data_IF_916216316338
#
_entry.id   IF_916216316338
#
_cell.length_a   1.000
_cell.length_b   1.000
_cell.length_c   1.000
_cell.angle_alpha   90.00
_cell.angle_beta   90.00
_cell.angle_gamma   90.00
#
_symmetry.space_group_name_H-M   'P 1'
#
loop_
_entity.id
_entity.type
_entity.pdbx_description
1 polymer ?
#
# COMPACT_ATOMS: atom_id res chain seq x y z
N UNK A 1 48.77 -67.57 18.74
CA UNK A 1 48.25 -67.61 20.55
C UNK A 1 48.70 -65.50 20.62
N UNK A 2 48.10 -65.63 21.17
CA UNK A 2 47.70 -63.63 21.92
C UNK A 2 47.31 -62.81 20.89
N UNK A 3 46.08 -61.97 21.05
CA UNK A 3 45.41 -62.36 22.90
C UNK A 3 44.47 -61.29 22.52
N UNK A 4 42.99 -61.49 22.69
CA UNK A 4 41.41 -61.52 22.45
C UNK A 4 41.59 -60.28 23.25
N UNK A 5 41.32 -58.98 22.42
CA UNK A 5 40.80 -57.46 23.43
C UNK A 5 39.30 -57.43 23.02
N UNK A 6 38.91 -57.33 24.32
CA UNK A 6 37.41 -57.29 24.61
C UNK A 6 36.94 -55.76 23.91
N UNK A 7 35.98 -55.71 23.54
CA UNK A 7 34.97 -54.17 23.11
C UNK A 7 34.17 -53.98 24.45
N UNK A 8 34.40 -52.81 24.60
CA UNK A 8 32.95 -51.98 25.62
C UNK A 8 31.91 -51.88 24.82
N UNK A 9 30.83 -52.04 25.65
CA UNK A 9 29.26 -51.25 24.77
C UNK A 9 29.58 -49.27 24.78
N UNK A 10 29.18 -49.28 23.64
CA UNK A 10 28.77 -48.16 23.92
C UNK A 10 27.82 -47.17 25.01
N UNK A 11 28.77 -46.25 25.63
CA UNK A 11 27.49 -45.39 26.90
C UNK A 11 26.47 -44.46 26.53
N UNK A 12 25.44 -45.39 26.98
CA UNK A 12 24.12 -44.49 26.85
C UNK A 12 23.98 -43.14 27.04
N UNK A 13 23.58 -42.74 25.65
CA UNK A 13 23.17 -40.90 25.56
C UNK A 13 22.47 -40.63 26.28
N UNK A 14 22.67 -40.01 27.32
CA UNK A 14 21.61 -39.02 28.08
C UNK A 14 20.33 -38.36 27.67
N UNK A 15 19.25 -39.27 28.07
CA UNK A 15 17.92 -38.30 27.96
C UNK A 15 18.14 -36.95 28.06
N UNK A 16 17.87 -35.89 27.63
CA UNK A 16 17.58 -34.84 28.15
C UNK A 16 16.76 -34.83 29.02
N UNK A 17 17.28 -33.66 30.53
CA UNK A 17 15.72 -33.93 31.19
C UNK A 17 14.87 -32.98 31.11
N UNK A 18 13.54 -33.47 30.64
CA UNK A 18 12.48 -32.34 30.61
C UNK A 18 12.27 -31.61 31.22
N UNK A 19 13.21 -31.26 32.92
CA UNK A 19 12.79 -30.06 33.16
C UNK A 19 13.75 -29.25 33.31
N UNK A 20 14.67 -29.24 32.13
CA UNK A 20 15.63 -28.08 31.65
C UNK A 20 14.83 -27.41 30.55
N UNK A 21 14.37 -28.11 30.11
CA UNK A 21 13.69 -27.21 28.44
C UNK A 21 12.43 -26.59 28.94
N UNK A 22 11.79 -26.96 30.48
CA UNK A 22 10.71 -25.68 31.24
C UNK A 22 11.29 -24.57 31.73
N UNK A 23 12.47 -24.98 32.03
CA UNK A 23 13.04 -23.34 32.97
C UNK A 23 13.88 -22.42 31.61
N UNK A 24 14.38 -23.35 30.55
CA UNK A 24 15.26 -22.40 29.57
C UNK A 24 13.61 -21.40 28.63
N UNK A 25 12.76 -22.33 28.49
CA UNK A 25 11.69 -21.85 27.86
C UNK A 25 10.17 -20.61 28.82
N UNK A 26 10.62 -20.82 30.19
CA UNK A 26 10.18 -19.28 31.12
C UNK A 26 11.31 -18.46 31.23
N UNK A 27 12.07 -18.61 30.91
CA UNK A 27 13.40 -17.68 30.82
C UNK A 27 13.60 -16.98 29.49
N UNK A 28 13.09 -17.23 28.51
CA UNK A 28 12.84 -17.41 27.37
C UNK A 28 11.46 -16.04 27.21
N UNK A 29 10.67 -16.76 27.63
CA UNK A 29 9.18 -16.24 27.44
C UNK A 29 9.33 -14.72 28.91
N UNK A 30 10.20 -14.83 30.08
CA UNK A 30 9.93 -13.59 30.60
C UNK A 30 10.66 -12.22 29.54
N UNK A 31 12.16 -13.03 29.04
CA UNK A 31 12.71 -11.81 28.29
C UNK A 31 12.09 -11.26 27.47
N UNK A 32 11.52 -12.26 26.47
CA UNK A 32 10.43 -11.66 25.70
C UNK A 32 9.81 -10.58 26.30
N UNK A 33 8.66 -11.02 27.53
CA UNK A 33 7.98 -9.78 28.09
C UNK A 33 8.96 -8.77 28.27
N UNK A 34 10.24 -8.82 28.77
CA UNK A 34 10.66 -7.33 29.40
C UNK A 34 11.55 -6.95 28.32
N UNK A 35 11.69 -7.54 27.05
CA UNK A 35 11.91 -6.57 25.89
C UNK A 35 10.89 -5.48 25.32
N UNK A 36 9.73 -6.56 25.05
CA UNK A 36 8.43 -5.80 24.52
C UNK A 36 7.97 -4.88 25.41
N UNK A 37 7.86 -4.73 26.90
CA UNK A 37 7.77 -3.64 27.91
C UNK A 37 9.19 -2.41 27.54
N UNK A 38 9.69 -2.45 27.31
CA UNK A 38 10.95 -1.78 26.83
C UNK A 38 10.59 -1.09 25.49
N UNK A 39 9.95 -2.17 24.44
CA UNK A 39 9.55 -1.51 23.01
C UNK A 39 8.60 -0.46 23.69
N UNK A 40 7.32 -1.44 24.08
CA UNK A 40 6.32 -0.29 24.14
C UNK A 40 6.51 1.13 25.24
N UNK A 41 7.51 1.04 26.14
CA UNK A 41 8.19 2.09 26.84
C UNK A 41 8.79 3.18 25.73
N UNK A 42 9.61 2.46 24.79
CA UNK A 42 10.12 3.29 23.99
C UNK A 42 9.01 3.97 22.74
N UNK A 43 8.59 3.29 22.24
CA UNK A 43 7.31 3.80 21.62
C UNK A 43 6.40 4.79 21.94
N UNK A 44 6.28 4.63 23.14
CA UNK A 44 5.47 5.72 24.49
C UNK A 44 6.30 6.89 24.50
N UNK A 45 7.45 6.56 24.58
CA UNK A 45 7.93 7.66 24.84
C UNK A 45 8.78 9.06 23.39
N UNK A 46 8.85 8.10 22.23
CA UNK A 46 8.41 8.92 21.26
C UNK A 46 7.43 9.64 21.20
N UNK A 47 5.88 8.57 21.16
CA UNK A 47 4.89 9.86 21.00
C UNK A 47 4.76 10.94 22.58
N UNK A 48 5.15 10.80 23.66
CA UNK A 48 5.08 11.66 24.38
C UNK A 48 6.06 13.15 23.71
N UNK A 49 6.92 12.76 23.27
CA UNK A 49 7.81 14.45 22.43
C UNK A 49 6.77 14.92 20.93
N UNK A 50 6.11 14.04 20.64
CA UNK A 50 5.02 14.37 19.39
C UNK A 50 4.20 15.67 20.53
N UNK A 51 3.88 15.28 21.18
CA UNK A 51 2.60 16.05 21.48
C UNK A 51 3.06 17.78 22.30
N UNK A 52 4.59 17.94 22.57
CA UNK A 52 5.24 19.36 22.33
C UNK A 52 6.08 19.80 21.71
N UNK A 53 6.44 19.17 20.45
CA UNK A 53 6.52 19.57 19.11
C UNK A 53 5.45 20.02 18.06
N UNK A 54 4.30 19.87 18.44
CA UNK A 54 3.08 19.85 17.61
C UNK A 54 2.08 20.58 17.99
N UNK A 55 2.66 22.09 18.74
CA UNK A 55 1.41 23.30 18.91
C UNK A 55 2.17 24.12 17.67
N UNK A 56 1.63 25.13 16.86
CA UNK A 56 1.60 25.02 15.68
C UNK A 56 2.10 26.88 15.19
N UNK A 57 3.19 26.91 13.92
CA UNK A 57 2.55 28.61 13.52
C UNK A 57 1.68 28.36 12.59
N UNK A 58 0.53 28.74 12.55
CA UNK A 58 -0.15 29.52 11.63
C UNK A 58 0.39 30.62 10.72
N UNK A 59 0.63 30.63 9.49
CA UNK A 59 -0.41 30.46 8.71
C UNK A 59 0.05 29.96 7.03
N UNK A 60 -0.49 29.54 6.18
CA UNK A 60 -1.44 30.28 4.70
C UNK A 60 -2.04 29.20 4.33
N UNK A 61 -3.35 29.52 4.04
CA UNK A 61 -4.32 28.91 2.88
C UNK A 61 -4.83 27.24 3.39
N UNK A 62 -6.41 27.31 3.72
CA UNK A 62 -7.44 27.82 3.56
C UNK A 62 -8.66 27.26 3.52
N UNK A 63 -9.01 27.14 4.40
CA UNK A 63 -10.67 26.82 4.46
C UNK A 63 -11.45 25.09 3.75
N UNK A 64 -11.75 24.52 4.96
CA UNK A 64 -12.51 23.69 5.11
C UNK A 64 -12.69 23.21 6.49
N UNK A 65 -12.64 24.07 7.76
CA UNK A 65 -12.93 23.19 9.05
C UNK A 65 -14.48 23.88 9.70
N UNK A 66 -15.49 23.17 8.58
CA UNK A 66 -16.70 22.53 8.82
C UNK A 66 -17.33 21.72 9.46
N UNK A 67 -16.46 20.53 9.90
CA UNK A 67 -16.72 19.94 10.85
C UNK A 67 -16.12 19.92 12.57
N UNK A 68 -16.64 20.67 13.11
CA UNK A 68 -16.31 20.84 14.86
C UNK A 68 -15.21 19.72 15.00
N UNK A 69 -14.04 20.37 15.36
CA UNK A 69 -13.35 19.14 15.79
C UNK A 69 -13.21 18.65 17.24
N UNK A 70 -13.86 18.06 16.78
CA UNK A 70 -14.63 16.69 18.26
C UNK A 70 -13.20 15.64 17.96
N UNK A 71 -12.71 15.58 19.08
CA UNK A 71 -11.44 14.18 19.28
C UNK A 71 -12.01 13.08 18.72
N UNK A 72 -10.85 12.55 17.89
CA UNK A 72 -11.20 10.83 17.94
C UNK A 72 -11.45 10.11 18.87
N UNK A 73 -12.29 9.56 19.10
CA UNK A 73 -12.57 8.58 20.12
C UNK A 73 -12.11 7.02 19.84
N UNK A 74 -11.42 6.60 20.64
CA UNK A 74 -10.61 5.37 20.46
C UNK A 74 -11.16 4.23 21.41
N UNK A 75 -11.94 3.12 20.60
CA UNK A 75 -12.24 2.14 20.56
C UNK A 75 -11.88 0.70 20.63
N UNK A 76 -11.74 -0.05 21.29
CA UNK A 76 -11.42 -1.30 21.34
C UNK A 76 -12.50 -2.36 20.22
N UNK A 77 -12.35 -2.76 20.03
CA UNK A 77 -13.27 -4.23 19.13
C UNK A 77 -13.69 -4.88 20.31
N UNK A 78 -13.20 -5.49 21.17
CA UNK A 78 -12.94 -6.36 22.28
C UNK A 78 -14.30 -6.14 22.70
N UNK A 79 -14.15 -4.92 23.67
CA UNK A 79 -15.20 -3.89 24.34
C UNK A 79 -16.62 -3.07 23.24
N UNK A 80 -16.82 -3.20 22.02
CA UNK A 80 -17.51 -3.07 21.35
C UNK A 80 -17.57 -3.84 19.82
N UNK A 81 -17.61 -5.33 20.31
CA UNK A 81 -17.60 -6.03 19.24
C UNK A 81 -18.98 -5.89 18.31
N UNK A 82 -20.16 -5.84 18.87
CA UNK A 82 -21.12 -5.51 17.76
C UNK A 82 -21.56 -4.39 17.64
N UNK A 83 -20.87 -3.04 17.69
CA UNK A 83 -20.48 -1.78 17.32
C UNK A 83 -20.07 -1.97 15.91
N UNK A 84 -18.82 -2.35 16.40
CA UNK A 84 -17.33 -2.65 15.01
C UNK A 84 -18.33 -3.42 14.19
N UNK A 85 -18.72 -4.59 14.50
CA UNK A 85 -19.72 -5.62 13.27
C UNK A 85 -20.94 -4.43 12.36
N UNK A 86 -21.21 -3.79 13.14
CA UNK A 86 -22.30 -3.28 12.39
C UNK A 86 -21.52 -2.10 11.58
N UNK A 87 -20.92 -1.13 11.74
CA UNK A 87 -20.16 -0.61 11.40
C UNK A 87 -19.75 -1.03 9.99
N UNK A 88 -18.97 -2.09 9.92
CA UNK A 88 -18.31 -2.96 9.11
C UNK A 88 -19.28 -3.00 7.81
N UNK A 89 -20.30 -3.64 8.12
CA UNK A 89 -21.42 -4.08 7.65
C UNK A 89 -22.13 -3.02 6.61
N UNK A 90 -22.05 -1.38 7.53
CA UNK A 90 -22.97 -0.44 6.83
C UNK A 90 -21.73 0.18 5.86
N UNK A 91 -20.42 0.05 6.57
CA UNK A 91 -19.81 0.48 5.19
C UNK A 91 -19.79 -0.27 4.30
N UNK A 92 -19.17 -1.15 4.70
CA UNK A 92 -19.32 -2.60 3.11
C UNK A 92 -19.91 -2.21 2.40
N UNK A 93 -21.43 -1.65 2.73
CA UNK A 93 -22.59 -2.10 1.75
C UNK A 93 -22.38 -0.67 0.95
N UNK A 94 -22.22 0.61 1.73
CA UNK A 94 -22.25 1.99 1.08
C UNK A 94 -20.90 1.66 -0.30
N UNK A 95 -19.76 1.36 0.69
CA UNK A 95 -19.16 1.33 -0.70
C UNK A 95 -19.28 0.28 -2.12
N UNK A 96 -19.67 -0.78 -1.79
CA UNK A 96 -20.46 -1.39 -2.92
C UNK A 96 -21.24 -1.09 -3.67
N UNK A 97 -21.85 0.01 -3.27
CA UNK A 97 -23.33 0.79 -4.03
C UNK A 97 -22.55 1.72 -4.47
N UNK A 98 -21.21 1.89 -4.46
CA UNK A 98 -20.37 3.34 -5.26
C UNK A 98 -20.52 2.73 -6.95
N UNK A 99 -20.33 3.99 -7.50
CA UNK A 99 -20.03 3.90 -9.07
C UNK A 99 -18.46 3.33 -8.93
N UNK A 100 -18.23 2.19 -9.24
CA UNK A 100 -17.03 1.42 -9.53
C UNK A 100 -16.72 0.94 -11.02
N UNK A 101 -16.19 1.03 -11.54
CA UNK A 101 -16.05 0.63 -12.80
C UNK A 101 -14.84 -1.11 -13.04
N UNK A 102 -15.84 -1.69 -11.71
CA UNK A 102 -15.51 -2.77 -11.25
C UNK A 102 -16.28 -4.22 -11.40
N UNK A 103 -16.53 -5.33 -12.15
CA UNK A 103 -17.27 -6.41 -11.31
C UNK A 103 -17.66 -6.30 -9.87
N UNK A 104 -19.15 -6.96 -9.71
CA UNK A 104 -19.62 -7.13 -8.37
C UNK A 104 -18.30 -8.32 -7.60
N UNK A 105 -17.85 -9.11 -8.21
CA UNK A 105 -16.55 -9.78 -7.77
C UNK A 105 -15.29 -9.10 -7.66
N UNK A 106 -14.82 -8.83 -8.15
CA UNK A 106 -13.62 -7.38 -7.78
C UNK A 106 -13.67 -6.93 -6.63
N UNK A 107 -14.97 -6.06 -7.04
CA UNK A 107 -15.13 -4.83 -5.47
C UNK A 107 -15.58 -6.28 -4.28
N UNK A 108 -15.90 -7.09 -4.04
CA UNK A 108 -15.93 -8.06 -3.16
C UNK A 108 -14.18 -7.95 -2.33
N UNK A 109 -13.54 -8.06 -3.18
CA UNK A 109 -12.22 -8.69 -2.88
C UNK A 109 -11.33 -7.27 -2.74
N UNK A 110 -11.51 -6.12 -3.21
CA UNK A 110 -10.83 -4.84 -3.21
C UNK A 110 -11.66 -3.83 -2.30
N UNK A 111 -12.60 -4.31 -1.93
CA UNK A 111 -13.52 -3.04 -0.81
C UNK A 111 -13.07 -3.48 0.84
N UNK A 112 -12.98 -4.38 1.08
CA UNK A 112 -13.12 -4.71 2.48
C UNK A 112 -11.46 -4.01 3.20
N UNK A 113 -10.70 -3.61 2.37
CA UNK A 113 -9.14 -3.06 2.91
C UNK A 113 -9.19 -1.28 3.39
N UNK A 114 -10.54 -0.92 1.95
CA UNK A 114 -11.02 0.77 2.64
C UNK A 114 -11.82 0.34 4.07
N UNK A 115 -12.67 -0.74 4.23
CA UNK A 115 -13.10 -0.57 5.56
C UNK A 115 -12.32 -0.72 6.41
N UNK A 116 -11.15 -1.59 6.62
CA UNK A 116 -10.05 -1.16 7.37
C UNK A 116 -9.32 0.12 7.74
N UNK A 117 -8.53 0.70 6.84
CA UNK A 117 -8.40 1.89 7.12
C UNK A 117 -9.26 2.86 7.24
N UNK A 118 -10.65 2.97 6.79
CA UNK A 118 -11.56 4.02 7.22
C UNK A 118 -12.07 3.35 9.32
N UNK A 119 -11.62 2.00 9.33
CA UNK A 119 -12.01 2.33 11.03
C UNK A 119 -11.02 2.13 11.30
N UNK A 120 -9.72 2.16 11.29
CA UNK A 120 -8.58 2.43 11.91
C UNK A 120 -8.63 3.83 12.11
N UNK A 121 -9.08 5.07 11.07
CA UNK A 121 -9.00 6.30 10.82
C UNK A 121 -10.23 7.23 11.84
N UNK A 122 -11.41 6.79 11.49
CA UNK A 122 -12.72 7.00 12.10
C UNK A 122 -13.58 7.85 10.99
N UNK A 123 -13.38 7.41 10.26
CA UNK A 123 -14.11 7.65 8.58
C UNK A 123 -15.39 6.78 8.02
N UNK A 124 -15.92 7.33 6.86
CA UNK A 124 -16.84 6.57 6.37
C UNK A 124 -18.02 6.62 7.61
N UNK A 125 -18.44 5.15 7.72
CA UNK A 125 -19.64 5.02 8.92
C UNK A 125 -19.12 4.94 10.25
N UNK A 126 -17.46 4.81 10.19
CA UNK A 126 -17.03 4.84 11.40
C UNK A 126 -16.69 6.09 12.69
N UNK A 127 -18.37 6.82 12.88
CA UNK A 127 -18.82 7.78 13.63
C UNK A 127 -19.95 7.69 14.67
N UNK A 128 -19.82 8.40 15.80
CA UNK A 128 -20.95 8.38 16.37
C UNK A 128 -22.43 9.00 15.66
N UNK A 129 -23.21 8.94 17.12
CA UNK A 129 -24.91 9.47 16.61
C UNK A 129 -24.55 11.40 16.21
N UNK A 130 -23.76 11.37 16.09
CA UNK A 130 -23.69 13.08 16.54
C UNK A 130 -22.34 13.45 15.30
N UNK A 131 -21.78 12.29 14.97
CA UNK A 131 -21.13 12.51 13.44
C UNK A 131 -19.53 12.55 14.08
N UNK A 132 -18.99 12.46 15.40
CA UNK A 132 -17.67 12.13 16.21
C UNK A 132 -17.16 11.44 15.75
N UNK A 133 -16.05 11.18 15.04
CA UNK A 133 -15.11 9.71 14.23
C UNK A 133 -14.73 8.91 15.64
N UNK A 134 -14.82 8.09 15.39
CA UNK A 134 -14.50 6.67 15.85
C UNK A 134 -13.29 5.46 14.94
N UNK A 135 -12.67 5.69 16.70
CA UNK A 135 -11.62 4.59 15.92
C UNK A 135 -11.25 3.22 16.39
N UNK A 136 -10.69 2.22 15.24
CA UNK A 136 -10.19 1.15 15.68
C UNK A 136 -9.06 0.53 15.51
N UNK A 137 -8.35 1.25 16.34
CA UNK A 137 -6.64 1.14 15.84
C UNK A 137 -6.54 -0.33 15.88
N UNK A 138 -7.25 -1.13 16.28
CA UNK A 138 -6.61 -2.83 16.22
C UNK A 138 -7.44 -3.72 14.91
N UNK A 139 -8.16 -2.66 14.58
CA UNK A 139 -9.03 -3.43 12.93
C UNK A 139 -7.62 -3.67 12.15
N UNK A 140 -8.19 -4.87 11.83
CA UNK A 140 -7.32 -5.86 10.68
C UNK A 140 -8.05 -6.38 9.84
N UNK A 141 -7.43 -6.43 8.13
CA UNK A 141 -8.32 -6.81 7.14
C UNK A 141 -9.39 -8.33 7.34
N UNK A 142 -7.90 -9.08 8.18
CA UNK A 142 -9.10 -10.56 8.78
C UNK A 142 -10.35 -10.33 9.77
N UNK A 143 -10.13 -9.28 10.64
CA UNK A 143 -10.90 -8.74 11.89
C UNK A 143 -12.20 -8.34 10.97
N UNK A 144 -11.77 -7.52 9.77
CA UNK A 144 -12.84 -6.86 9.21
C UNK A 144 -14.12 -8.12 8.41
N UNK A 145 -13.12 -8.81 7.40
CA UNK A 145 -13.13 -10.25 7.04
C UNK A 145 -14.22 -11.13 7.67
N UNK A 146 -13.52 -11.06 9.07
CA UNK A 146 -14.43 -12.24 9.78
C UNK A 146 -16.35 -11.54 10.19
N UNK A 147 -16.09 -9.95 10.54
CA UNK A 147 -17.58 -8.86 10.56
C UNK A 147 -18.22 -9.25 9.34
N UNK A 148 -17.37 -9.09 8.27
CA UNK A 148 -18.49 -9.19 6.63
C UNK A 148 -18.67 -10.74 6.59
N UNK A 149 -18.01 -11.71 6.51
CA UNK A 149 -18.53 -13.15 6.56
C UNK A 149 -19.80 -13.67 6.84
N UNK A 150 -20.21 -12.90 8.03
CA UNK A 150 -21.52 -12.94 8.72
C UNK A 150 -22.62 -12.75 7.57
N UNK A 151 -22.69 -11.44 7.03
CA UNK A 151 -23.61 -11.38 5.85
C UNK A 151 -23.09 -11.75 4.48
N UNK A 152 -21.77 -11.90 3.80
CA UNK A 152 -21.74 -12.49 2.82
C UNK A 152 -20.81 -13.26 3.47
N UNK A 153 -20.95 -14.77 2.71
CA UNK A 153 -20.31 -16.01 2.99
C UNK A 153 -18.71 -16.14 2.45
N UNK A 154 -18.81 -15.13 0.85
CA UNK A 154 -17.78 -14.94 -0.09
C UNK A 154 -16.55 -14.50 0.81
N UNK A 155 -17.03 -13.79 1.85
CA UNK A 155 -15.68 -12.70 2.48
C UNK A 155 -14.88 -13.61 3.25
N UNK A 156 -15.05 -15.04 3.35
CA UNK A 156 -14.05 -15.59 4.49
C UNK A 156 -12.93 -15.13 3.83
N UNK A 157 -11.82 -14.95 4.95
CA UNK A 157 -10.54 -14.56 4.80
C UNK A 157 -9.48 -15.43 3.61
N UNK A 158 -9.92 -16.72 3.80
CA UNK A 158 -8.87 -17.67 3.23
C UNK A 158 -9.00 -17.90 1.46
N UNK A 159 -10.66 -17.38 1.06
CA UNK A 159 -11.31 -17.29 0.19
C UNK A 159 -10.61 -16.15 -0.55
N UNK A 160 -10.40 -14.93 -0.25
CA UNK A 160 -10.71 -13.24 -0.17
C UNK A 160 -9.32 -13.28 -0.63
N UNK A 161 -8.18 -13.87 0.23
CA UNK A 161 -6.76 -13.84 0.16
C UNK A 161 -6.37 -14.68 -1.32
N UNK A 162 -7.13 -15.81 -1.41
CA UNK A 162 -7.00 -17.10 -2.80
C UNK A 162 -7.49 -15.93 -3.74
N UNK A 163 -8.70 -15.45 -3.98
CA UNK A 163 -8.55 -14.93 -4.96
C UNK A 163 -7.80 -13.13 -5.55
N UNK A 164 -7.53 -12.47 -4.33
CA UNK A 164 -6.42 -11.71 -4.61
C UNK A 164 -5.04 -12.39 -5.34
N UNK A 165 -4.73 -13.39 -5.16
CA UNK A 165 -3.25 -13.91 -5.15
C UNK A 165 -3.42 -14.35 -6.96
N UNK A 166 -4.90 -14.97 -7.04
CA UNK A 166 -4.97 -15.34 -8.39
C UNK A 166 -5.19 -14.31 -9.50
N UNK A 167 -5.64 -13.11 -9.17
CA UNK A 167 -5.64 -11.95 -9.63
C UNK A 167 -3.94 -11.37 -9.97
N UNK A 168 -3.59 -11.57 -8.71
CA UNK A 168 -2.07 -11.08 -9.02
C UNK A 168 -1.03 -12.32 -9.94
N UNK A 169 -1.36 -13.22 -9.69
CA UNK A 169 -0.80 -14.77 -10.94
C UNK A 169 -1.37 -14.27 -12.08
N UNK A 170 -2.75 -13.95 -12.39
CA UNK A 170 -3.41 -13.53 -13.35
C UNK A 170 -2.53 -12.50 -14.57
N UNK A 171 -2.62 -11.40 -13.90
CA UNK A 171 -1.79 -10.68 -14.38
C UNK A 171 -0.78 -10.58 -14.62
N UNK A 172 0.52 -11.20 -13.48
CA UNK A 172 2.01 -11.33 -14.02
C UNK A 172 2.01 -12.24 -15.13
N UNK A 173 1.44 -13.30 -15.36
CA UNK A 173 1.08 -14.41 -16.46
C UNK A 173 0.35 -13.98 -17.75
N UNK A 174 -0.37 -13.45 -17.74
CA UNK A 174 -0.61 -12.18 -18.80
C UNK A 174 0.51 -11.56 -19.66
N UNK A 175 1.18 -11.25 -18.63
CA UNK A 175 2.07 -9.76 -18.91
C UNK A 175 3.57 -10.92 -19.38
N UNK A 176 4.06 -11.81 -19.18
CA UNK A 176 4.94 -12.57 -18.50
C UNK A 176 4.92 -12.93 -20.31
N UNK A 177 3.88 -13.96 -20.54
CA UNK A 177 3.16 -14.82 -21.96
C UNK A 177 3.76 -13.90 -23.24
N UNK A 178 3.42 -12.47 -23.29
CA UNK A 178 3.23 -11.24 -24.21
C UNK A 178 4.48 -10.33 -24.17
N UNK A 179 5.48 -11.01 -23.79
CA UNK A 179 6.63 -9.55 -23.62
C UNK A 179 7.33 -9.34 -25.11
N UNK A 180 7.02 -10.72 -26.18
CA UNK A 180 7.70 -10.46 -27.26
C UNK A 180 6.31 -10.14 -28.21
N UNK A 181 5.52 -9.62 -27.81
CA UNK A 181 4.63 -9.19 -29.00
C UNK A 181 4.15 -8.19 -28.93
N UNK A 182 4.14 -7.23 -30.35
CA UNK A 182 4.41 -5.45 -30.83
C UNK A 182 3.44 -5.18 -29.92
N UNK A 183 1.92 -5.72 -29.53
CA UNK A 183 1.06 -5.27 -29.26
C UNK A 183 0.10 -6.26 -28.44
N UNK A 184 -0.22 -5.85 -26.80
CA UNK A 184 -0.83 -6.27 -26.14
C UNK A 184 -2.87 -6.11 -25.59
N UNK A 185 -3.05 -7.28 -26.14
CA UNK A 185 -4.65 -7.13 -25.00
C UNK A 185 -4.48 -6.96 -23.67
N UNK A 186 -5.70 -6.09 -22.92
CA UNK A 186 -5.74 -5.52 -21.83
C UNK A 186 -6.87 -6.71 -21.16
N UNK A 187 -6.91 -8.06 -21.96
CA UNK A 187 -8.38 -8.79 -21.45
C UNK A 187 -7.48 -10.30 -21.54
N UNK A 188 -8.19 -10.98 -20.08
CA UNK A 188 -7.73 -12.19 -20.28
C UNK A 188 -9.08 -12.65 -20.44
N UNK A 189 -9.07 -14.49 -20.48
CA UNK A 189 -10.58 -15.17 -20.66
C UNK A 189 -11.37 -15.02 -19.34
N UNK A 190 -10.74 -14.52 -18.26
CA UNK A 190 -11.93 -13.68 -17.64
C UNK A 190 -12.16 -12.44 -17.69
N UNK A 191 -11.81 -11.54 -18.34
CA UNK A 191 -12.32 -10.62 -18.48
C UNK A 191 -10.96 -9.70 -18.10
N UNK A 192 -11.36 -8.21 -18.39
CA UNK A 192 -10.10 -7.58 -18.07
C UNK A 192 -9.11 -7.60 -17.22
N UNK A 193 -7.87 -7.17 -17.37
CA UNK A 193 -7.34 -7.32 -16.37
C UNK A 193 -7.48 -6.29 -15.08
N UNK A 194 -7.40 -6.97 -13.89
CA UNK A 194 -7.43 -6.27 -12.26
C UNK A 194 -9.47 -5.99 -12.06
N UNK A 195 -10.37 -6.51 -13.25
CA UNK A 195 -11.61 -6.07 -13.83
C UNK A 195 -12.04 -5.04 -13.68
N UNK A 196 -10.54 -4.20 -14.12
CA UNK A 196 -11.03 -2.66 -14.39
C UNK A 196 -11.70 -2.70 -15.77
N UNK A 197 -13.20 -2.10 -16.08
CA UNK A 197 -13.96 -2.30 -17.19
C UNK A 197 -13.66 -1.76 -18.21
N UNK A 198 -13.21 -0.25 -17.75
CA UNK A 198 -12.70 0.45 -19.05
C UNK A 198 -11.56 0.10 -19.63
N UNK A 199 -10.66 -1.17 -19.19
CA UNK A 199 -9.59 -2.03 -20.20
C UNK A 199 -10.05 -3.11 -21.16
N UNK A 200 -11.71 -3.42 -20.85
CA UNK A 200 -12.38 -4.20 -21.81
C UNK A 200 -11.86 -3.72 -23.33
N UNK A 201 -11.61 -5.38 -24.19
CA UNK A 201 -11.36 -5.08 -25.63
C UNK A 201 -10.24 -3.98 -25.95
N UNK A 202 -9.56 -3.52 -24.86
CA UNK A 202 -8.07 -2.12 -25.20
C UNK A 202 -7.08 -3.37 -25.67
N UNK A 203 -6.49 -2.87 -26.71
CA UNK A 203 -4.63 -3.06 -26.90
C UNK A 203 -4.18 -2.15 -26.53
N UNK A 204 -2.82 -2.05 -26.47
CA UNK A 204 -1.96 -0.87 -26.25
C UNK A 204 -0.53 -1.61 -27.19
N UNK A 205 0.50 -0.88 -27.28
CA UNK A 205 1.97 -0.91 -27.50
C UNK A 205 2.38 -1.92 -26.38
N UNK A 206 3.48 -2.79 -26.57
CA UNK A 206 3.19 -4.11 -25.41
C UNK A 206 4.98 -3.30 -24.67
N UNK A 207 5.14 -2.42 -25.24
CA UNK A 207 6.69 -1.83 -25.07
C UNK A 207 6.66 -0.64 -24.41
N UNK A 208 5.37 -0.11 -24.83
CA UNK A 208 4.56 1.38 -23.81
C UNK A 208 4.51 0.70 -22.90
N UNK A 209 3.04 -0.06 -22.83
CA UNK A 209 2.50 -0.70 -21.44
C UNK A 209 3.90 -1.25 -20.36
N UNK A 210 4.68 -1.73 -20.88
CA UNK A 210 5.62 -2.74 -20.24
C UNK A 210 6.49 -1.62 -19.21
N UNK A 211 7.21 -0.28 -20.20
CA UNK A 211 7.78 0.44 -19.00
C UNK A 211 6.94 1.38 -18.38
N UNK A 212 5.61 1.53 -18.17
CA UNK A 212 4.39 1.83 -17.63
C UNK A 212 4.79 0.69 -16.02
N UNK A 213 4.50 -0.24 -16.45
CA UNK A 213 4.64 -1.74 -15.23
C UNK A 213 5.94 -1.06 -14.78
N UNK A 214 7.33 -0.96 -15.06
CA UNK A 214 8.18 -0.92 -14.55
C UNK A 214 8.44 -0.07 -13.96
N UNK A 215 8.06 1.71 -14.46
CA UNK A 215 8.21 2.91 -13.66
C UNK A 215 7.01 2.93 -12.43
N UNK A 216 6.00 2.64 -11.95
CA UNK A 216 5.35 2.29 -11.40
C UNK A 216 5.59 1.38 -10.18
N UNK A 217 6.15 -0.09 -10.88
CA UNK A 217 6.94 -0.96 -9.51
C UNK A 217 8.10 -0.60 -8.65
N UNK A 218 8.93 0.30 -9.25
CA UNK A 218 9.75 1.13 -8.64
C UNK A 218 9.42 1.72 -8.31
N UNK A 219 8.31 2.77 -8.04
CA UNK A 219 8.07 4.10 -7.28
C UNK A 219 8.19 3.93 -5.44
N UNK A 220 7.45 3.05 -5.23
CA UNK A 220 7.22 2.59 -3.32
C UNK A 220 8.36 2.09 -2.93
N UNK A 221 9.49 1.43 -3.80
CA UNK A 221 10.99 0.75 -3.01
C UNK A 221 11.37 1.60 -1.97
N UNK A 222 11.73 1.22 -1.06
CA UNK A 222 12.74 2.08 -0.26
C UNK A 222 13.95 2.54 -0.80
N UNK A 223 14.86 1.88 -1.02
CA UNK A 223 15.69 2.27 -2.10
C UNK A 223 15.85 3.08 -2.95
N UNK A 224 15.06 2.83 -3.77
CA UNK A 224 14.60 3.76 -4.77
C UNK A 224 14.18 5.02 -4.39
N UNK A 225 13.55 5.07 -3.13
CA UNK A 225 12.89 6.33 -2.58
C UNK A 225 14.71 7.28 -1.81
N UNK A 226 14.98 6.36 -1.39
CA UNK A 226 16.60 6.98 -0.39
C UNK A 226 17.35 7.61 -1.78
N UNK A 227 17.33 6.54 -2.98
CA UNK A 227 18.37 7.36 -4.02
C UNK A 227 17.49 8.51 -4.93
N UNK A 228 16.71 8.39 -5.08
CA UNK A 228 15.61 9.77 -5.31
C UNK A 228 16.44 10.83 -4.70
N UNK A 229 16.04 10.67 -2.67
CA UNK A 229 16.18 12.02 -1.97
C UNK A 229 17.59 12.20 -2.16
N UNK A 230 18.64 11.16 -2.36
CA UNK A 230 20.28 11.67 -2.59
C UNK A 230 20.30 12.21 -4.29
N UNK A 231 20.09 12.04 -5.01
CA UNK A 231 19.84 12.62 -6.49
C UNK A 231 18.94 13.93 -6.61
N UNK A 232 17.82 13.97 -5.85
CA UNK A 232 17.42 15.30 -6.01
C UNK A 232 17.23 15.53 -4.38
N UNK A 233 18.11 16.34 -3.99
CA UNK A 233 17.93 17.46 -2.71
C UNK A 233 17.06 18.04 -2.42
N UNK A 234 16.40 19.02 -3.17
CA UNK A 234 15.51 19.96 -3.51
C UNK A 234 13.87 19.42 -4.23
N UNK A 235 13.26 20.53 -3.66
CA UNK A 235 11.69 19.99 -4.29
C UNK A 235 12.08 21.40 -5.53
N UNK A 236 10.89 21.12 -5.93
CA UNK A 236 11.18 22.50 -7.42
C UNK A 236 10.85 23.60 -7.19
N UNK A 237 11.01 24.31 -5.72
CA UNK A 237 10.75 25.50 -5.46
C UNK A 237 12.28 26.30 -4.67
N UNK A 238 13.17 25.14 -4.49
CA UNK A 238 14.38 25.22 -4.09
C UNK A 238 14.38 24.66 -2.72
N UNK A 239 13.45 24.25 -2.23
CA UNK A 239 13.64 24.23 -0.89
C UNK A 239 13.54 22.55 -0.29
N UNK A 240 14.36 22.31 0.59
CA UNK A 240 14.64 21.03 1.17
C UNK A 240 13.13 19.87 1.26
N UNK A 241 13.49 18.82 0.82
CA UNK A 241 12.20 17.81 1.20
C UNK A 241 12.39 16.50 1.69
N UNK A 242 11.91 16.25 2.54
CA UNK A 242 11.48 14.91 3.16
C UNK A 242 10.74 13.42 2.07
N UNK A 243 11.09 12.60 2.09
CA UNK A 243 10.70 11.61 1.56
C UNK A 243 11.00 10.24 1.96
N UNK A 244 9.46 10.01 2.79
CA UNK A 244 9.08 8.83 3.42
C UNK A 244 9.30 7.60 2.58
N UNK A 245 9.55 6.38 3.71
CA UNK A 245 9.30 4.90 2.69
C UNK A 245 10.01 4.24 3.96
N UNK A 246 9.77 2.87 3.28
CA UNK A 246 9.58 1.91 4.46
C UNK A 246 9.64 0.68 3.49
N UNK A 247 9.44 -0.71 4.17
CA UNK A 247 9.51 -1.95 3.60
C UNK A 247 8.20 -2.80 4.48
N UNK A 248 7.78 -3.77 3.53
CA UNK A 248 6.68 -4.85 4.39
C UNK A 248 8.00 -5.93 4.96
N UNK A 249 7.43 -6.48 6.14
CA UNK A 249 8.18 -7.63 6.83
C UNK A 249 6.80 -8.59 6.87
N UNK A 250 7.37 -9.96 7.06
CA UNK A 250 6.52 -11.20 7.76
C UNK A 250 6.96 -10.66 8.83
N UNK A 251 5.45 -11.18 9.63
CA UNK A 251 5.07 -11.03 11.11
C UNK A 251 4.88 -12.45 11.90
N UNK A 252 5.06 -13.18 12.80
CA UNK A 252 4.27 -13.86 13.82
C UNK A 252 3.04 -13.23 13.94
N UNK A 253 1.85 -13.43 13.52
CA UNK A 253 0.95 -12.97 14.08
C UNK A 253 0.74 -12.58 15.71
N UNK A 254 0.90 -13.87 16.06
CA UNK A 254 0.78 -14.01 18.18
C UNK A 254 1.76 -13.17 18.57
N UNK A 255 2.98 -13.44 18.26
CA UNK A 255 4.04 -12.57 18.67
C UNK A 255 3.71 -10.88 18.55
N UNK A 256 3.22 -10.70 17.42
CA UNK A 256 3.24 -9.34 16.92
C UNK A 256 2.51 -8.36 17.59
N UNK A 257 1.09 -9.37 18.28
CA UNK A 257 0.52 -8.73 19.01
C UNK A 257 0.41 -8.71 19.99
N UNK A 258 1.45 -9.26 20.70
CA UNK A 258 2.01 -9.66 22.38
C UNK A 258 2.70 -7.95 22.82
N UNK A 259 3.33 -7.57 21.10
CA UNK A 259 4.59 -6.38 21.32
C UNK A 259 3.70 -5.53 21.49
N UNK A 260 1.95 -4.74 21.19
CA UNK A 260 1.15 -3.87 21.94
C UNK A 260 1.88 -2.72 20.33
N UNK A 261 2.53 -3.51 19.47
CA UNK A 261 2.49 -2.80 18.21
C UNK A 261 1.29 -2.49 17.31
N UNK A 262 0.44 -1.24 17.31
CA UNK A 262 -0.78 -1.49 16.61
C UNK A 262 -0.54 -1.01 15.15
N UNK A 263 0.50 -0.03 15.36
CA UNK A 263 0.46 0.27 13.26
C UNK A 263 2.78 0.69 13.35
N UNK A 264 3.03 -0.17 13.08
CA UNK A 264 4.73 0.10 12.90
C UNK A 264 4.95 0.88 11.99
N UNK A 265 3.68 1.42 11.10
CA UNK A 265 3.91 2.60 9.93
C UNK A 265 4.12 4.15 10.47
N UNK A 266 3.94 4.28 11.75
CA UNK A 266 3.51 5.57 12.14
C UNK A 266 5.19 5.94 13.06
N UNK A 267 6.20 5.26 13.10
CA UNK A 267 7.32 5.58 13.43
C UNK A 267 8.29 5.15 12.53
N UNK A 268 9.67 5.72 12.51
CA UNK A 268 10.83 4.66 11.99
C UNK A 268 11.33 4.01 12.38
N UNK A 269 11.89 2.96 12.27
CA UNK A 269 12.58 1.63 12.53
C UNK A 269 13.85 1.48 12.40
N UNK A 270 15.02 1.36 12.71
CA UNK A 270 16.31 1.26 12.22
C UNK A 270 16.44 -0.02 12.28
N UNK A 271 17.29 -0.48 11.61
CA UNK A 271 18.36 -1.84 11.33
C UNK A 271 18.60 -2.52 12.83
N UNK A 272 18.65 -1.86 13.56
CA UNK A 272 18.94 -2.65 15.05
C UNK A 272 17.55 -2.83 15.94
N UNK A 273 16.56 -2.24 15.65
CA UNK A 273 15.12 -2.26 16.30
C UNK A 273 14.49 -3.28 15.67
N UNK A 274 14.51 -3.24 14.24
CA UNK A 274 14.28 -4.82 13.39
C UNK A 274 15.05 -5.83 13.61
N UNK A 275 16.12 -5.52 13.90
CA UNK A 275 17.00 -6.98 14.40
C UNK A 275 16.40 -7.62 15.74
N UNK A 276 16.28 -6.53 16.48
CA UNK A 276 15.77 -7.07 17.59
C UNK A 276 14.16 -7.76 17.59
N UNK A 277 13.40 -6.94 17.04
CA UNK A 277 12.04 -7.95 16.51
C UNK A 277 12.12 -9.43 16.08
N UNK A 278 13.55 -9.22 15.16
CA UNK A 278 13.46 -10.72 14.15
C UNK A 278 14.11 -11.55 15.93
N UNK A 279 15.37 -11.00 16.57
CA UNK A 279 15.86 -12.08 17.31
C UNK A 279 14.66 -12.70 18.30
N UNK A 280 13.58 -11.79 18.74
CA UNK A 280 12.57 -12.21 19.50
C UNK A 280 11.27 -13.52 18.52
N UNK A 281 11.68 -13.66 17.43
CA UNK A 281 11.32 -13.56 16.04
C UNK A 281 9.60 -13.27 15.89
N UNK A 282 9.60 -11.66 16.73
CA UNK A 282 8.50 -11.37 15.91
C UNK A 282 8.24 -10.76 14.16
N UNK A 283 9.52 -10.30 13.95
CA UNK A 283 9.74 -10.27 12.42
C UNK A 283 10.36 -11.75 12.06
N UNK A 284 9.98 -12.37 11.08
CA UNK A 284 10.68 -13.49 9.99
C UNK A 284 11.88 -12.67 9.54
N UNK A 285 13.13 -13.37 9.48
CA UNK A 285 14.26 -12.92 8.46
C UNK A 285 13.85 -13.09 7.38
N UNK A 286 14.48 -12.32 6.20
CA UNK A 286 14.35 -12.54 4.83
C UNK A 286 14.38 -13.20 4.48
N UNK A 287 15.31 -14.03 4.30
CA UNK A 287 15.46 -15.19 3.80
C UNK A 287 14.83 -16.20 4.14
N UNK A 288 13.89 -15.85 4.93
CA UNK A 288 12.80 -17.24 5.40
C UNK A 288 11.66 -16.74 4.84
N UNK A 289 11.26 -15.92 3.51
CA UNK A 289 10.33 -15.92 2.51
C UNK A 289 9.68 -17.34 2.65
N UNK A 290 10.29 -18.38 2.54
CA UNK A 290 9.45 -19.59 2.11
C UNK A 290 8.57 -20.22 3.22
N UNK A 291 8.96 -19.31 4.87
CA UNK A 291 8.06 -19.53 5.87
C UNK A 291 6.95 -19.32 5.95
N UNK A 292 6.66 -18.23 5.02
CA UNK A 292 5.07 -17.78 4.96
C UNK A 292 3.72 -18.75 4.99
N UNK A 293 3.37 -18.97 6.05
CA UNK A 293 1.95 -19.79 6.08
C UNK A 293 1.27 -18.76 6.90
N UNK A 294 0.06 -18.02 6.28
CA UNK A 294 -1.48 -18.11 6.68
C UNK A 294 -2.32 -19.16 7.31
N UNK A 295 -2.41 -18.46 8.19
CA UNK A 295 -3.01 -17.64 9.25
C UNK A 295 -1.45 -17.22 10.27
N UNK A 296 -0.59 -18.14 10.62
CA UNK A 296 0.17 -17.69 11.70
C UNK A 296 1.01 -16.76 11.39
N UNK A 297 1.09 -16.83 10.11
CA UNK A 297 2.21 -15.04 9.91
C UNK A 297 1.14 -14.31 8.66
N UNK A 298 2.03 -13.06 8.78
CA UNK A 298 1.16 -11.82 8.14
C UNK A 298 1.68 -11.00 7.48
N UNK A 299 1.73 -10.25 6.56
CA UNK A 299 2.64 -8.59 6.37
C UNK A 299 2.31 -7.43 7.49
N UNK A 300 3.29 -7.31 7.19
CA UNK A 300 3.16 -5.48 8.34
C UNK A 300 4.04 -4.71 7.69
N UNK A 301 3.57 -3.63 7.16
CA UNK A 301 4.32 -2.09 6.78
C UNK A 301 5.76 -2.01 8.03
N UNK A 302 7.04 -1.69 7.96
CA UNK A 302 7.37 -0.98 8.86
C UNK A 302 8.20 0.12 8.16
N UNK A 303 7.59 1.15 8.86
CA UNK A 303 8.56 2.99 8.30
C UNK A 303 9.96 2.72 8.58
N UNK A 304 10.85 2.82 7.51
CA UNK A 304 12.33 3.25 7.53
C UNK A 304 12.41 4.23 7.89
N UNK A 305 11.95 5.27 7.29
CA UNK A 305 12.21 6.79 6.94
C UNK A 305 10.50 7.88 7.15
N UNK A 306 10.88 8.59 8.29
CA UNK A 306 9.99 9.38 8.22
C UNK A 306 9.55 10.82 7.12
N UNK A 307 8.55 10.93 6.86
CA UNK A 307 8.22 12.22 5.86
C UNK A 307 6.78 11.52 4.67
N UNK A 308 6.33 12.08 3.84
CA UNK A 308 5.16 11.79 3.11
C UNK A 308 5.84 10.98 1.96
N UNK A 309 4.76 10.17 1.61
CA UNK A 309 5.14 9.46 0.51
C UNK A 309 5.31 9.87 -1.08
N UNK A 310 5.05 8.80 -2.06
CA UNK A 310 4.59 9.56 -3.25
C UNK A 310 2.96 9.60 -3.36
N UNK A 311 2.62 10.62 -4.72
CA UNK A 311 1.29 10.73 -4.41
C UNK A 311 1.10 9.58 -5.72
N UNK A 312 0.26 9.29 -6.02
CA UNK A 312 -0.17 7.83 -7.21
C UNK A 312 -0.65 8.60 -8.38
N UNK A 313 -1.67 9.67 -7.94
CA UNK A 313 -2.52 10.58 -8.69
C UNK A 313 -1.33 11.35 -9.76
N UNK A 314 -0.26 11.76 -8.69
CA UNK A 314 0.67 12.78 -9.71
C UNK A 314 1.85 11.69 -10.87
N UNK A 315 2.24 10.17 -9.98
CA UNK A 315 2.88 9.56 -10.60
C UNK A 315 2.67 8.94 -12.10
N UNK A 316 0.78 8.96 -12.51
CA UNK A 316 0.06 8.44 -13.52
C UNK A 316 0.13 9.53 -13.88
N UNK A 317 -0.16 10.70 -13.87
CA UNK A 317 0.15 11.98 -14.65
C UNK A 317 1.13 12.11 -15.34
N UNK A 318 2.34 12.12 -14.47
CA UNK A 318 4.09 12.56 -15.00
C UNK A 318 3.99 11.30 -16.26
N UNK A 319 3.75 10.13 -15.78
CA UNK A 319 4.03 8.81 -16.62
C UNK A 319 3.26 9.04 -18.01
N UNK A 320 1.71 9.26 -17.77
CA UNK A 320 0.85 9.89 -19.25
C UNK A 320 1.78 11.16 -19.48
N UNK A 321 1.72 12.13 -19.41
CA UNK A 321 2.35 13.14 -20.23
C UNK A 321 3.51 13.02 -20.55
N UNK A 322 4.42 11.99 -20.34
CA UNK A 322 5.68 11.75 -21.06
C UNK A 322 5.39 10.61 -21.99
N UNK A 323 4.61 9.88 -21.65
CA UNK A 323 5.14 8.84 -22.62
C UNK A 323 3.73 8.48 -23.43
N UNK A 324 2.56 9.37 -22.96
CA UNK A 324 1.41 8.84 -23.64
C UNK A 324 0.55 7.54 -22.67
N UNK A 325 -0.51 7.39 -23.11
CA UNK A 325 -1.64 6.35 -22.62
C UNK A 325 -1.41 4.83 -22.30
N UNK A 326 -0.99 4.21 -23.14
CA UNK A 326 -0.47 2.57 -23.35
C UNK A 326 0.79 3.07 -21.57
N UNK A 327 1.59 3.81 -21.55
CA UNK A 327 2.15 3.80 -20.60
C UNK A 327 1.64 3.82 -19.29
N UNK A 328 1.04 5.33 -19.12
CA UNK A 328 -0.35 5.83 -18.23
C UNK A 328 -0.83 3.79 -17.58
N UNK A 329 -1.26 3.20 -18.43
CA UNK A 329 -2.45 2.15 -18.18
C UNK A 329 -1.13 1.11 -17.60
N UNK A 330 -0.37 0.76 -18.17
CA UNK A 330 0.59 0.22 -17.71
C UNK A 330 0.94 0.36 -15.96
N UNK A 331 1.14 1.33 -15.85
CA UNK A 331 1.50 2.29 -14.41
C UNK A 331 0.48 2.24 -13.27
N UNK A 332 -0.92 2.23 -14.26
CA UNK A 332 -2.16 1.80 -12.95
C UNK A 332 -1.90 0.51 -12.63
N UNK A 333 -2.21 -0.50 -13.82
CA UNK A 333 -1.90 -1.78 -13.59
C UNK A 333 -1.37 -2.14 -12.59
N UNK A 334 0.56 -1.80 -12.41
CA UNK A 334 1.21 -1.93 -11.34
C UNK A 334 0.42 -1.66 -10.21
N UNK A 335 0.65 -0.27 -10.19
CA UNK A 335 -0.03 0.34 -8.80
C UNK A 335 -1.13 -0.27 -8.49
N UNK A 336 -2.09 -1.08 -9.07
CA UNK A 336 -3.15 -2.09 -8.46
C UNK A 336 -2.91 -3.11 -7.94
N UNK A 337 -1.73 -3.54 -8.34
CA UNK A 337 -1.19 -4.96 -8.04
C UNK A 337 -0.67 -4.60 -6.68
N UNK A 338 0.05 -3.25 -6.29
CA UNK A 338 0.45 -3.29 -5.23
C UNK A 338 -0.69 -3.10 -3.80
N UNK A 339 -1.93 -3.03 -4.18
CA UNK A 339 -2.97 -2.78 -3.95
C UNK A 339 -3.22 -4.03 -3.64
N UNK A 340 -3.34 -5.38 -4.27
CA UNK A 340 -3.94 -7.13 -3.89
C UNK A 340 -2.95 -7.35 -3.30
N UNK A 341 -1.72 -6.74 -3.48
CA UNK A 341 -0.34 -7.99 -3.06
C UNK A 341 -0.40 -7.82 -1.39
N UNK A 342 -1.26 -6.93 -0.95
CA UNK A 342 -1.80 -6.70 0.77
C UNK A 342 -2.24 -7.55 1.29
N UNK A 343 -2.05 -8.85 2.05
CA UNK A 343 -2.87 -9.93 2.75
C UNK A 343 -3.30 -11.00 1.26
N UNK A 344 -1.67 -11.07 0.83
CA UNK A 344 -2.13 -12.58 0.17
C UNK A 344 -1.76 -13.47 1.00
N UNK A 345 -2.21 -15.02 0.18
CA UNK A 345 -1.86 -16.14 0.65
C UNK A 345 -0.27 -16.50 0.80
N UNK A 346 0.48 -16.23 -0.32
CA UNK A 346 2.24 -16.51 -0.62
C UNK A 346 2.41 -14.89 -0.37
N UNK A 347 3.41 -14.99 -0.21
CA UNK A 347 4.31 -14.05 0.08
C UNK A 347 5.51 -13.59 -1.14
N UNK A 348 5.58 -12.51 -1.58
CA UNK A 348 6.82 -12.07 -2.80
C UNK A 348 7.98 -11.04 -1.48
N UNK A 349 9.12 -11.42 -1.15
CA UNK A 349 9.93 -10.82 -0.33
C UNK A 349 10.19 -9.47 -0.75
N UNK A 350 10.07 -8.59 -2.21
CA UNK A 350 9.67 -7.40 -2.50
C UNK A 350 8.44 -6.62 -2.55
N UNK A 351 7.47 -7.83 -2.56
CA UNK A 351 6.09 -6.82 -3.54
C UNK A 351 6.21 -7.22 -4.18
N UNK A 352 5.09 -8.00 -5.04
CA UNK A 352 4.54 -8.82 -6.58
C UNK A 352 4.68 -7.63 -7.38
N UNK A 353 4.43 -6.26 -7.21
CA UNK A 353 5.16 -5.32 -7.88
C UNK A 353 6.87 -4.49 -8.61
N UNK A 354 7.43 -4.53 -7.60
CA UNK A 354 8.84 -4.49 -7.44
C UNK A 354 9.18 -5.91 -8.40
N UNK A 355 8.96 -6.90 -7.70
CA UNK A 355 9.29 -8.31 -8.30
C UNK A 355 8.84 -8.35 -9.95
N UNK A 356 7.80 -8.04 -10.32
CA UNK A 356 7.33 -8.05 -11.65
C UNK A 356 8.29 -7.44 -12.57
N UNK A 357 8.41 -5.59 -12.08
CA UNK A 357 8.91 -5.01 -12.51
C UNK A 357 10.53 -5.07 -12.54
N UNK A 358 11.14 -5.89 -11.99
CA UNK A 358 12.74 -6.54 -11.75
C UNK A 358 12.53 -7.15 -13.34
N UNK A 359 11.34 -8.37 -13.12
CA UNK A 359 11.92 -9.46 -13.79
C UNK A 359 11.56 -9.29 -15.55
N UNK A 360 10.24 -8.41 -15.84
CA UNK A 360 10.17 -7.76 -16.86
C UNK A 360 11.24 -6.51 -18.01
N UNK A 361 12.30 -5.80 -16.44
CA UNK A 361 12.95 -5.33 -16.54
C UNK A 361 14.53 -6.08 -17.13
N UNK A 362 14.62 -7.14 -16.55
CA UNK A 362 15.61 -8.20 -16.65
C UNK A 362 15.63 -8.91 -18.24
N UNK A 363 14.53 -9.21 -18.37
CA UNK A 363 13.94 -10.27 -19.67
C UNK A 363 14.37 -8.81 -20.60
N UNK A 364 13.35 -7.90 -20.72
CA UNK A 364 13.79 -6.71 -21.52
C UNK A 364 15.06 -6.35 -22.14
N UNK A 365 15.98 -6.18 -21.10
CA UNK A 365 17.08 -5.78 -20.90
C UNK A 365 18.00 -7.04 -21.96
N UNK A 366 17.91 -8.16 -21.27
CA UNK A 366 18.92 -9.54 -21.92
C UNK A 366 18.16 -9.45 -23.75
N UNK A 367 16.93 -9.03 -23.99
CA UNK A 367 16.60 -9.16 -25.61
C UNK A 367 17.10 -7.96 -26.08
N UNK A 368 16.72 -6.81 -25.29
CA UNK A 368 17.02 -5.54 -26.62
C UNK A 368 18.80 -4.71 -26.22
N UNK A 369 19.37 -5.26 -25.01
CA UNK A 369 20.53 -4.67 -24.78
C UNK A 369 20.63 -3.50 -23.59
N UNK A 370 19.17 -3.19 -23.39
CA UNK A 370 18.99 -2.05 -23.16
C UNK A 370 17.72 -2.13 -22.08
N UNK A 371 17.38 -1.01 -20.58
CA UNK A 371 16.30 -1.36 -20.16
C UNK A 371 15.27 -0.87 -20.52
N UNK A 372 14.09 -0.71 -20.00
CA UNK A 372 12.72 -0.71 -20.73
C UNK A 372 12.36 1.31 -19.90
N UNK A 373 13.23 0.86 -18.84
CA UNK A 373 13.25 2.49 -17.65
C UNK A 373 14.60 2.36 -17.66
N UNK A 374 15.34 3.73 -17.32
CA UNK A 374 16.18 4.07 -16.75
C UNK A 374 16.23 4.43 -15.59
N UNK A 375 17.25 4.12 -14.80
CA UNK A 375 17.05 5.05 -13.33
C UNK A 375 16.93 5.92 -13.26
N UNK A 376 17.39 7.04 -14.04
CA UNK A 376 17.55 8.04 -13.85
C UNK A 376 15.82 8.93 -13.91
N UNK A 377 14.78 8.06 -15.24
CA UNK A 377 13.71 8.03 -15.10
C UNK A 377 13.08 7.88 -14.30
N UNK A 378 13.15 6.86 -13.17
CA UNK A 378 12.67 6.28 -12.16
C UNK A 378 12.70 7.11 -11.16
N UNK A 379 14.22 7.71 -11.10
CA UNK A 379 14.39 9.25 -9.85
C UNK A 379 13.40 10.22 -10.26
N UNK A 380 13.27 10.69 -11.39
CA UNK A 380 12.94 11.30 -11.30
C UNK A 380 11.36 11.29 -11.61
N UNK A 381 10.55 10.09 -11.71
CA UNK A 381 9.30 10.03 -11.56
C UNK A 381 9.04 9.92 -10.11
N UNK A 382 9.57 9.52 -8.94
CA UNK A 382 9.88 9.28 -7.33
C UNK A 382 9.72 10.89 -6.86
N UNK A 383 10.81 11.75 -7.57
CA UNK A 383 10.81 13.08 -7.43
C UNK A 383 9.59 13.99 -7.77
N UNK A 384 9.24 13.97 -8.89
CA UNK A 384 8.35 14.55 -9.37
C UNK A 384 6.88 14.47 -8.32
N UNK A 385 6.27 13.17 -8.32
CA UNK A 385 5.38 12.57 -7.57
C UNK A 385 5.33 12.53 -6.03
N UNK A 386 6.65 12.68 -5.34
CA UNK A 386 6.51 13.07 -4.04
C UNK A 386 5.93 14.12 -3.48
N UNK A 387 4.44 13.75 -2.39
CA UNK A 387 4.09 14.66 -1.82
C UNK A 387 4.29 15.85 -0.92
N UNK A 388 5.42 16.40 -1.10
CA UNK A 388 6.34 17.14 0.06
C UNK A 388 6.79 18.35 -1.35
N UNK A 389 6.95 17.39 -2.50
CA UNK A 389 7.54 18.45 -3.32
C UNK A 389 6.80 19.53 -3.56
N UNK A 390 7.43 20.67 -4.40
CA UNK A 390 6.32 21.97 -4.42
C UNK A 390 5.62 21.89 -5.93
N UNK A 391 4.53 22.64 -5.73
CA UNK A 391 4.14 22.27 -4.66
C UNK A 391 3.58 21.59 -4.12
N UNK A 392 2.71 20.93 -2.46
CA UNK A 392 2.84 20.43 -2.15
C UNK A 392 1.43 19.55 -2.43
N UNK A 393 1.27 18.54 -2.03
CA UNK A 393 -0.57 17.90 -1.55
C UNK A 393 -0.20 17.23 -0.96
N UNK A 394 -1.81 16.95 -0.36
CA UNK A 394 -2.26 15.58 0.54
C UNK A 394 -2.44 14.68 0.13
N UNK A 395 -2.90 14.71 -1.54
CA UNK A 395 -3.51 13.84 -2.15
C UNK A 395 -2.46 12.50 -2.83
N UNK A 396 -3.75 11.45 -2.37
CA UNK A 396 -3.04 9.85 -3.24
C UNK A 396 -4.74 9.02 -3.68
N UNK A 397 -4.40 8.42 -4.33
CA UNK A 397 -5.99 7.59 -4.54
C UNK A 397 -5.42 6.57 -4.28
N UNK A 398 -5.99 5.30 -3.87
CA UNK A 398 -5.95 3.46 -3.65
C UNK A 398 -6.78 3.50 -5.17
N UNK A 399 -6.26 2.56 -6.13
CA UNK A 399 -7.11 1.55 -6.51
C UNK A 399 -8.36 1.31 -6.86
N UNK A 400 -9.26 1.23 -6.05
CA UNK A 400 -10.55 1.59 -5.64
C UNK A 400 -11.07 3.09 -5.82
N UNK A 401 -10.23 4.12 -5.73
CA UNK A 401 -10.32 5.77 -6.25
C UNK A 401 -10.74 5.72 -7.73
N UNK A 402 -9.30 5.66 -8.19
CA UNK A 402 -9.12 5.28 -9.79
C UNK A 402 -10.19 4.91 -10.19
N UNK A 403 -10.36 3.47 -9.75
CA UNK A 403 -11.90 2.61 -10.38
C UNK A 403 -12.95 3.61 -10.35
N UNK A 404 -13.30 4.29 -8.96
CA UNK A 404 -14.15 5.27 -8.96
C UNK A 404 -14.95 6.27 -9.96
N UNK A 405 -16.27 6.67 -10.24
CA UNK A 405 -16.77 7.30 -10.90
C UNK A 405 -17.71 7.88 -9.61
N UNK A 406 -16.46 9.51 -9.10
CA UNK A 406 -17.16 10.65 -8.54
C UNK A 406 -18.20 11.17 -8.79
N UNK A 407 -19.35 11.74 -7.78
CA UNK A 407 -20.29 12.19 -8.19
C UNK A 407 -19.78 13.54 -8.97
N UNK A 408 -21.06 14.27 -10.16
CA UNK A 408 -20.50 15.01 -11.12
C UNK A 408 -19.45 14.55 -11.93
N UNK A 409 -19.20 13.30 -12.00
CA UNK A 409 -18.29 13.15 -13.20
C UNK A 409 -18.94 12.14 -14.18
N UNK A 410 -18.48 12.09 -15.19
CA UNK A 410 -18.73 11.46 -15.82
C UNK A 410 -17.62 9.68 -16.79
N UNK A 411 -16.61 10.05 -15.49
CA UNK A 411 -16.01 8.91 -15.83
C UNK A 411 -15.02 8.48 -14.85
N UNK A 412 -14.72 7.47 -14.54
CA UNK A 412 -13.84 6.87 -13.57
C UNK A 412 -12.36 8.09 -13.43
N UNK A 413 -11.90 7.92 -12.43
CA UNK A 413 -10.47 9.17 -11.76
C UNK A 413 -9.77 9.09 -12.30
N UNK A 414 -9.09 7.70 -13.05
CA UNK A 414 -8.32 7.64 -13.33
C UNK A 414 -8.51 7.95 -15.29
N UNK A 415 -9.65 8.01 -16.27
CA UNK A 415 -9.55 8.38 -16.87
C UNK A 415 -9.81 9.73 -17.02
N UNK A 416 -10.26 10.15 -15.50
CA UNK A 416 -10.16 11.99 -15.78
C UNK A 416 -8.76 12.47 -15.36
N UNK A 417 -8.08 11.75 -14.94
CA UNK A 417 -6.85 12.38 -15.11
C UNK A 417 -5.95 12.27 -16.24
N UNK A 418 -6.17 11.52 -17.44
CA UNK A 418 -6.30 11.25 -18.85
C UNK A 418 -7.08 12.35 -19.46
N UNK A 419 -7.99 12.91 -19.43
CA UNK A 419 -8.72 13.70 -19.94
C UNK A 419 -8.38 15.12 -19.36
N UNK A 420 -7.53 15.30 -18.18
CA UNK A 420 -6.48 16.23 -17.99
C UNK A 420 -5.84 16.52 -19.18
N UNK A 421 -4.88 15.74 -19.16
CA UNK A 421 -3.62 15.94 -20.03
C UNK A 421 -3.69 15.98 -21.39
N UNK A 422 -5.69 15.24 -21.85
CA UNK A 422 -5.64 15.93 -23.18
C UNK A 422 -6.31 17.60 -23.18
N UNK A 423 -6.10 17.82 -22.30
CA UNK A 423 -6.41 19.72 -22.29
C UNK A 423 -8.02 19.89 -22.02
N UNK A 424 -8.88 18.64 -22.08
CA UNK A 424 -10.28 18.41 -22.19
C UNK A 424 -11.23 19.27 -21.04
N UNK A 425 -12.09 19.89 -20.60
CA UNK A 425 -12.87 20.65 -19.48
C UNK A 425 -13.11 19.28 -18.50
N UNK A 426 -12.56 19.67 -17.48
CA UNK A 426 -12.83 18.38 -16.15
C UNK A 426 -14.06 18.91 -15.33
N UNK A 427 -14.79 17.94 -14.52
CA UNK A 427 -15.46 17.92 -13.38
C UNK A 427 -14.77 18.20 -12.40
N UNK A 428 -15.52 19.67 -11.62
CA UNK A 428 -15.06 19.79 -10.64
C UNK A 428 -15.12 18.92 -9.01
N UNK A 429 -14.58 17.89 -9.02
CA UNK A 429 -14.92 16.74 -8.16
C UNK A 429 -14.39 16.37 -6.70
N UNK A 430 -14.12 15.65 -5.96
CA UNK A 430 -13.15 15.33 -4.96
C UNK A 430 -12.67 14.12 -5.14
N UNK A 431 -11.29 14.63 -5.09
CA UNK A 431 -10.36 13.25 -5.37
C UNK A 431 -9.49 12.62 -4.04
N UNK A 432 -8.87 11.49 -4.32
CA UNK A 432 -8.67 10.38 -3.31
C UNK A 432 -9.33 10.39 -1.94
N UNK A 433 -8.87 9.79 -0.96
CA UNK A 433 -8.80 9.77 0.27
C UNK A 433 -9.05 11.17 0.87
N UNK A 434 -8.65 11.92 0.79
CA UNK A 434 -8.16 13.83 1.68
C UNK A 434 -9.18 14.03 0.73
N UNK A 435 -10.30 13.65 -0.35
CA UNK A 435 -11.06 14.47 -0.93
C UNK A 435 -10.84 16.12 -1.10
N UNK A 436 -9.46 15.72 -1.90
CA UNK A 436 -8.93 17.18 -2.41
C UNK A 436 -9.84 17.68 -3.43
N UNK A 437 -10.14 19.08 -3.65
CA UNK A 437 -11.05 19.42 -5.04
C UNK A 437 -10.05 19.13 -6.51
N UNK A 438 -10.46 18.84 -7.27
CA UNK A 438 -10.21 18.29 -8.74
C UNK A 438 -9.38 19.79 -8.87
N UNK A 439 -9.82 21.21 -8.85
CA UNK A 439 -9.31 22.03 -9.50
C UNK A 439 -8.01 22.50 -8.96
N UNK A 440 -7.91 22.37 -7.36
CA UNK A 440 -6.56 22.55 -6.67
C UNK A 440 -5.35 21.85 -7.35
N UNK A 441 -6.01 20.32 -7.08
CA UNK A 441 -5.12 19.50 -7.32
C UNK A 441 -4.65 19.42 -8.96
N UNK A 442 -5.58 19.89 -9.84
CA UNK A 442 -4.74 20.25 -11.12
C UNK A 442 -3.96 20.60 -11.48
N UNK A 443 -4.33 22.26 -10.44
CA UNK A 443 -3.37 23.21 -10.92
C UNK A 443 -1.76 22.90 -10.37
N UNK A 444 -1.75 22.12 -8.89
CA UNK A 444 -0.48 21.73 -8.56
C UNK A 444 0.27 20.43 -9.35
N UNK A 445 -0.71 19.92 -10.40
CA UNK A 445 -0.35 18.90 -11.07
C UNK A 445 0.34 19.86 -12.39
N UNK A 446 -0.11 20.80 -12.81
CA UNK A 446 0.40 21.64 -14.02
C UNK A 446 1.46 22.11 -13.77
N UNK A 447 1.50 23.22 -11.92
CA UNK A 447 2.49 24.02 -12.22
C UNK A 447 3.81 22.80 -11.93
N UNK A 448 3.63 21.31 -11.41
CA UNK A 448 4.71 20.36 -11.74
C UNK A 448 5.29 19.90 -13.03
N UNK A 449 4.28 20.05 -13.87
CA UNK A 449 4.51 19.65 -15.14
C UNK A 449 5.07 20.99 -16.05
N UNK A 450 5.13 21.89 -15.93
CA UNK A 450 5.59 22.83 -16.27
C UNK A 450 7.01 23.26 -15.54
N UNK A 451 7.44 22.87 -14.62
CA UNK A 451 8.48 23.07 -13.76
C UNK A 451 9.44 21.85 -14.10
N UNK A 452 8.60 20.69 -14.78
CA UNK A 452 9.43 19.19 -15.14
C UNK A 452 9.61 19.85 -16.42
N UNK A 453 9.04 20.66 -17.26
CA UNK A 453 9.56 21.11 -18.99
C UNK A 453 8.70 20.09 -19.48
N UNK A 454 7.54 19.49 -18.91
CA UNK A 454 6.33 18.79 -20.00
C UNK A 454 5.38 19.86 -20.17
N UNK A 455 4.84 19.47 -21.53
CA UNK A 455 3.60 20.06 -22.11
C UNK A 455 2.54 20.04 -21.25
N UNK A 456 2.01 21.42 -20.33
CA UNK A 456 0.71 20.94 -20.03
C UNK A 456 -0.38 22.69 -20.24
N UNK A 457 -1.65 22.44 -20.30
CA UNK A 457 -2.63 23.46 -20.53
C UNK A 457 -3.47 23.34 -19.00
N UNK A 458 -3.29 24.83 -18.68
CA UNK A 458 -4.27 25.18 -17.77
C UNK A 458 -5.36 24.16 -17.53
N UNK A 459 -6.00 24.15 -16.71
CA UNK A 459 -6.66 23.01 -16.40
C UNK A 459 -8.35 23.60 -16.67
N UNK A 460 -8.85 23.49 -17.30
CA UNK A 460 -10.91 23.86 -17.25
C UNK A 460 -12.02 22.85 -17.20
N UNK A 461 -12.90 24.17 -16.02
CA UNK A 461 -13.87 23.05 -15.62
C UNK A 461 -14.92 23.10 -16.44
N UNK A 462 -15.93 22.44 -16.33
CA UNK A 462 -17.60 23.03 -16.86
C UNK A 462 -17.92 23.82 -15.74
N UNK A 463 -18.96 24.50 -16.19
CA UNK A 463 -19.73 25.19 -15.21
C UNK A 463 -20.40 24.49 -15.10
N UNK A 464 -21.12 23.76 -13.58
CA UNK A 464 -22.56 23.57 -12.97
C UNK A 464 -23.16 23.58 -14.07
N UNK A 465 -23.82 22.45 -14.13
CA UNK A 465 -24.94 22.02 -14.86
C UNK A 465 -26.09 22.66 -13.62
N UNK A 466 -26.65 23.37 -13.01
CA UNK A 466 -27.62 23.30 -11.93
C UNK A 466 -28.69 22.17 -12.44
N UNK A 467 -28.36 21.11 -11.19
CA UNK A 467 -29.14 19.96 -11.45
C UNK A 467 -29.95 19.80 -10.41
#
# INVERSE_FOLDING_TARGET
>A
MKKRRQGNPPKNTGKPSRRGGIKRRRQAARRVVETLDRLKDRATAVRGRRRDESRPGEAAGGERRGRSGRAVTYLTIRGNEELFGKLCRDDFSYLMAQRIAAPAAVREILLPQSVVGRAQSGHGWFVDEFGGPLSFREATFDRVLTELERAWPALRSDRVRARRSALVDQVRDHVLARLDTATMGLETVDGPLLGAEFLAGREVDTAAFLKGLVLAGFMDEEGHRRMTHNWHRRAFDGELYELGGGEIRIVDVERFQLTGIVDPGQQAWDDAALRELEQLGVVMPLEAAGVFAWPRYDQAYFRRRLGEGVCDDLALIRIGAEHGFDVLLGAFVMDALDTYDKHLLRYTSKGSDQALAEEIQDRWRERTGRPLASGEEILDLIWFAAKNNAPRTSLSSSHRRFLQTEAGAREPTLLHHWSFLQGRPLADIKLGFARVPAREFYEIAHRRLVAAAFPSTLPSFHTPIDS
#
